data_IF_469683318081
#
_entry.id   IF_469683318081
#
_cell.length_a   1.000
_cell.length_b   1.000
_cell.length_c   1.000
_cell.angle_alpha   90.00
_cell.angle_beta   90.00
_cell.angle_gamma   90.00
#
_symmetry.space_group_name_H-M   'P 1'
#
loop_
_entity.id
_entity.type
_entity.pdbx_description
1 polymer ?
#
# COMPACT_ATOMS: atom_id res chain seq x y z
N UNK A 1 17.22 17.86 -0.87
CA UNK A 1 17.35 16.98 -1.91
C UNK A 1 18.42 17.23 -2.16
N UNK A 2 19.25 16.05 -2.64
CA UNK A 2 20.41 16.27 -2.85
C UNK A 2 20.79 16.23 -4.56
N UNK A 3 22.09 16.49 -5.12
CA UNK A 3 22.14 16.78 -6.05
C UNK A 3 22.65 15.61 -6.93
N UNK A 4 22.02 14.41 -7.34
CA UNK A 4 22.18 13.14 -8.07
C UNK A 4 21.35 13.04 -8.94
N UNK A 5 20.24 13.84 -9.11
CA UNK A 5 19.02 13.83 -10.23
C UNK A 5 18.21 12.11 -9.77
N UNK A 6 18.16 11.70 -8.67
CA UNK A 6 17.31 10.59 -8.22
C UNK A 6 15.41 11.30 -8.09
N UNK A 7 15.30 10.28 -8.70
CA UNK A 7 13.20 10.77 -8.40
C UNK A 7 13.03 10.62 -7.17
N UNK A 8 11.78 11.32 -6.79
CA UNK A 8 11.57 11.44 -5.38
C UNK A 8 11.17 9.99 -4.93
N UNK A 9 10.19 9.09 -5.58
CA UNK A 9 10.39 7.69 -5.15
C UNK A 9 11.48 7.01 -4.34
N UNK A 10 12.67 7.24 -5.74
CA UNK A 10 14.01 6.77 -4.72
C UNK A 10 14.43 6.93 -3.33
N UNK A 11 13.64 8.51 -2.72
CA UNK A 11 13.89 9.13 -1.74
C UNK A 11 12.37 8.52 -0.39
N UNK A 12 11.44 8.80 -0.91
CA UNK A 12 10.58 8.08 -0.40
C UNK A 12 10.90 6.19 0.21
N UNK A 13 11.74 5.31 -0.97
CA UNK A 13 12.37 4.03 -0.86
C UNK A 13 13.16 4.21 0.31
N UNK A 14 14.13 5.01 0.15
CA UNK A 14 15.16 5.37 1.32
C UNK A 14 14.37 5.25 2.74
N UNK A 15 13.60 6.26 2.81
CA UNK A 15 12.63 6.54 4.13
C UNK A 15 11.34 5.21 4.47
N UNK A 16 11.25 4.55 3.85
CA UNK A 16 10.00 3.59 3.67
C UNK A 16 8.83 4.17 3.55
N UNK A 17 8.98 5.45 2.59
CA UNK A 17 7.09 6.49 2.65
C UNK A 17 7.27 6.05 1.42
N UNK A 18 5.28 6.18 1.58
CA UNK A 18 5.06 5.57 -0.18
C UNK A 18 4.97 7.50 -0.56
N UNK A 19 5.07 7.07 -2.37
CA UNK A 19 5.45 7.94 -3.28
C UNK A 19 4.71 9.16 -2.86
N UNK A 20 2.80 8.94 -2.88
CA UNK A 20 2.13 9.64 -2.52
C UNK A 20 2.23 10.97 -1.27
N UNK A 21 2.24 9.44 -0.29
CA UNK A 21 2.46 10.35 1.13
C UNK A 21 3.92 11.06 1.09
N UNK A 22 4.69 11.31 -0.08
CA UNK A 22 5.67 12.33 0.27
C UNK A 22 5.30 13.36 -0.59
N UNK A 23 4.20 13.18 -1.79
CA UNK A 23 3.28 14.45 -2.29
C UNK A 23 2.80 14.93 -1.62
N UNK A 24 2.15 14.46 -0.66
CA UNK A 24 1.39 15.30 0.33
C UNK A 24 1.94 15.73 1.00
N UNK A 25 2.85 15.47 1.61
CA UNK A 25 3.93 15.88 2.97
C UNK A 25 4.41 17.39 2.19
N UNK A 26 4.88 17.34 1.03
CA UNK A 26 5.76 18.08 -0.08
C UNK A 26 4.73 18.92 -1.23
N UNK A 27 3.55 19.29 -0.99
CA UNK A 27 2.90 20.20 -2.02
C UNK A 27 3.93 20.62 -3.47
N UNK A 28 3.82 20.89 -4.48
CA UNK A 28 4.53 21.33 -5.65
C UNK A 28 5.50 20.73 -6.10
N UNK A 29 5.97 19.47 -5.49
CA UNK A 29 7.47 19.28 -5.58
C UNK A 29 7.32 17.90 -6.89
N UNK A 30 8.28 18.25 -7.81
CA UNK A 30 8.15 17.19 -8.96
C UNK A 30 8.69 15.62 -8.88
N UNK A 31 7.67 15.01 -8.95
CA UNK A 31 8.10 13.51 -8.35
C UNK A 31 8.94 12.69 -9.57
N UNK A 32 9.08 13.19 -10.48
CA UNK A 32 10.40 13.18 -11.56
C UNK A 32 12.12 13.38 -11.61
N UNK A 33 12.20 14.82 -11.06
CA UNK A 33 13.20 15.84 -10.77
C UNK A 33 13.03 16.76 -9.71
N UNK A 34 12.51 16.20 -8.16
CA UNK A 34 12.76 17.34 -7.52
C UNK A 34 14.04 18.23 -7.47
N UNK A 35 13.23 19.37 -7.24
CA UNK A 35 14.35 20.73 -6.95
C UNK A 35 16.04 20.17 -6.00
N UNK A 36 16.81 19.94 -6.69
CA UNK A 36 18.05 20.47 -6.00
C UNK A 36 18.15 21.27 -4.78
N UNK A 37 18.69 20.60 -3.64
CA UNK A 37 18.36 22.14 -2.28
C UNK A 37 17.14 22.11 -1.44
N UNK A 38 16.13 21.84 -2.26
CA UNK A 38 14.64 21.88 -1.21
C UNK A 38 14.99 20.76 -0.17
N UNK A 39 14.11 21.55 0.96
CA UNK A 39 13.81 20.98 1.86
C UNK A 39 12.84 20.30 1.65
N UNK A 40 12.91 18.72 2.49
CA UNK A 40 11.62 17.58 2.13
C UNK A 40 10.84 17.27 3.54
N UNK A 41 9.98 17.45 3.78
CA UNK A 41 9.40 16.65 4.81
C UNK A 41 9.22 14.66 4.69
N UNK A 42 9.17 14.14 5.27
CA UNK A 42 9.59 13.07 5.66
C UNK A 42 8.03 12.25 6.38
N UNK A 43 7.56 12.26 6.27
CA UNK A 43 6.00 11.93 7.34
C UNK A 43 6.23 10.64 7.62
N UNK A 44 7.52 10.37 8.75
CA UNK A 44 7.23 9.16 9.43
C UNK A 44 6.53 9.27 10.90
N UNK A 45 5.41 10.14 11.05
CA UNK A 45 4.96 10.05 11.97
C UNK A 45 3.41 10.18 11.51
N UNK A 46 2.55 8.93 12.48
CA UNK A 46 1.04 8.94 11.94
C UNK A 46 0.66 8.13 13.26
N UNK A 47 -0.98 8.27 12.94
CA UNK A 47 -1.68 7.70 13.66
C UNK A 47 -2.13 6.66 13.34
N UNK A 48 -2.35 5.35 14.23
CA UNK A 48 -2.44 4.06 13.53
C UNK A 48 -3.97 3.97 13.44
N UNK A 49 -4.87 2.87 12.23
CA UNK A 49 -5.99 3.42 12.62
C UNK A 49 -6.65 2.64 13.92
N UNK A 50 -8.19 3.26 14.04
CA UNK A 50 -8.97 3.07 14.91
C UNK A 50 -9.71 1.36 14.82
N UNK A 51 -8.54 0.55 14.97
CA UNK A 51 -9.30 -0.77 14.76
C UNK A 51 -8.35 -1.87 15.19
N UNK A 52 -8.82 -3.29 15.35
CA UNK A 52 -8.11 -4.53 16.20
C UNK A 52 -6.40 -3.85 15.93
N UNK A 53 -5.45 -3.68 17.39
CA UNK A 53 -4.45 -4.09 17.16
C UNK A 53 -3.54 -5.60 16.84
N UNK A 54 -4.61 -6.77 15.91
CA UNK A 54 -4.13 -7.58 16.16
C UNK A 54 -3.59 -8.09 14.48
N UNK A 55 -2.69 -8.99 13.87
CA UNK A 55 -2.65 -9.39 12.63
C UNK A 55 -2.02 -8.22 11.64
N UNK A 56 -2.52 -8.18 10.39
CA UNK A 56 -2.35 -7.47 9.38
C UNK A 56 -3.33 -6.43 9.35
N UNK A 57 -3.52 -4.96 9.30
CA UNK A 57 -4.54 -3.82 8.72
C UNK A 57 -4.11 -3.68 7.57
N UNK A 58 -4.54 -3.10 6.46
CA UNK A 58 -4.23 -2.35 5.62
C UNK A 58 -4.99 -1.47 5.24
N UNK A 59 -5.14 -0.18 5.38
CA UNK A 59 -5.36 0.88 4.95
C UNK A 59 -5.30 1.78 3.55
N UNK A 60 -6.57 1.40 2.89
CA UNK A 60 -6.39 1.36 1.12
C UNK A 60 -5.85 3.37 1.14
N UNK A 61 -6.47 4.23 2.03
CA UNK A 61 -6.55 5.94 1.73
C UNK A 61 -4.88 6.42 2.09
N UNK A 62 -4.62 5.44 3.03
CA UNK A 62 -3.33 5.66 3.86
C UNK A 62 -2.22 5.43 3.15
N UNK A 63 -2.52 4.27 2.04
CA UNK A 63 -1.53 3.19 0.93
C UNK A 63 -0.67 2.50 1.75
N UNK A 64 -1.29 2.21 3.37
CA UNK A 64 -0.48 1.66 4.26
C UNK A 64 -0.68 -0.01 4.85
N UNK A 65 0.15 -0.89 5.49
CA UNK A 65 0.26 -1.91 5.92
C UNK A 65 0.50 -1.45 7.34
N UNK A 66 -0.44 -1.81 8.23
CA UNK A 66 0.13 -2.37 9.59
C UNK A 66 0.25 -3.32 9.84
N UNK A 67 1.49 -4.37 10.40
CA UNK A 67 1.26 -5.60 11.00
C UNK A 67 1.27 -5.57 12.92
N UNK A 68 0.81 -6.00 13.65
CA UNK A 68 0.71 -6.14 15.08
C UNK A 68 1.00 -7.61 15.13
N UNK A 69 2.43 -7.76 15.61
CA UNK A 69 2.97 -9.05 15.58
C UNK A 69 1.92 -9.82 16.87
N UNK A 70 1.70 -11.05 17.62
CA UNK A 70 0.92 -11.10 18.67
C UNK A 70 1.86 -11.63 19.73
N UNK A 71 1.51 -10.93 20.50
CA UNK A 71 2.42 -10.50 22.09
C UNK A 71 3.46 -9.82 22.13
N UNK A 72 3.73 -9.20 21.28
CA UNK A 72 4.39 -8.02 21.32
C UNK A 72 3.56 -6.36 21.16
N UNK A 73 4.14 -5.56 21.99
CA UNK A 73 3.86 -3.54 21.76
C UNK A 73 4.52 -2.92 21.05
N UNK A 74 4.88 -3.88 19.76
CA UNK A 74 5.12 -3.26 18.37
C UNK A 74 4.30 -3.18 17.12
N UNK A 75 4.26 -2.30 16.28
CA UNK A 75 3.53 -2.29 14.95
C UNK A 75 5.18 -2.00 13.80
N UNK A 76 4.95 -2.62 13.11
CA UNK A 76 5.43 -2.62 11.55
C UNK A 76 4.54 -1.82 10.73
N UNK A 77 4.69 -1.10 9.93
CA UNK A 77 4.38 -0.07 9.17
C UNK A 77 4.97 -0.24 7.66
N UNK A 78 4.17 -0.81 6.93
CA UNK A 78 5.08 -0.63 5.34
C UNK A 78 4.25 0.34 4.48
N UNK A 79 4.70 1.12 3.46
CA UNK A 79 3.82 1.66 2.22
C UNK A 79 3.26 0.42 1.05
N UNK A 80 2.71 0.35 0.50
CA UNK A 80 1.92 -0.45 -0.05
C UNK A 80 1.56 -0.10 -1.64
N UNK A 81 1.48 -0.18 -2.62
CA UNK A 81 0.77 -0.42 -3.97
C UNK A 81 -0.72 -1.13 -3.99
N UNK A 82 -1.57 -0.72 -4.45
CA UNK A 82 -2.85 -1.28 -4.28
C UNK A 82 -3.89 -0.72 -5.37
N UNK A 83 -4.91 -1.94 -5.61
CA UNK A 83 -5.52 -1.64 -7.52
C UNK A 83 -5.84 -0.24 -7.95
N UNK A 84 -5.50 -0.58 -8.71
CA UNK A 84 -6.20 0.58 -9.78
C UNK A 84 -7.26 0.29 -10.03
N UNK A 85 -8.21 1.57 -10.72
CA UNK A 85 -9.02 2.20 -10.86
C UNK A 85 -9.47 0.62 -11.65
N UNK A 86 -11.34 0.64 -11.68
CA UNK A 86 -11.46 -1.08 -12.07
C UNK A 86 -11.06 -2.36 -11.92
N UNK A 87 -9.36 -2.11 -11.12
CA UNK A 87 -9.26 -3.13 -10.21
C UNK A 87 -8.90 -3.16 -9.05
N UNK A 88 -10.00 -2.10 -7.79
CA UNK A 88 -9.66 -2.00 -6.90
C UNK A 88 -9.41 -3.13 -6.14
N UNK A 89 -8.41 -3.04 -5.01
CA UNK A 89 -8.48 -3.59 -3.93
C UNK A 89 -9.45 -3.65 -2.93
N UNK A 90 -10.55 -5.08 -2.94
CA UNK A 90 -11.65 -4.67 -1.79
C UNK A 90 -11.21 -4.56 -0.60
N UNK A 91 -12.07 -3.96 0.36
CA UNK A 91 -12.44 -4.11 1.70
C UNK A 91 -12.85 -5.14 1.71
N UNK A 92 -12.16 -6.14 2.49
CA UNK A 92 -12.41 -7.49 3.26
C UNK A 92 -11.96 -7.92 4.77
N UNK A 93 -12.13 -8.86 5.27
CA UNK A 93 -11.80 -9.65 6.62
C UNK A 93 -11.51 -10.85 6.13
N UNK A 94 -10.17 -11.04 6.05
CA UNK A 94 -9.78 -12.37 6.10
C UNK A 94 -8.16 -13.24 6.88
N UNK A 95 -8.01 -14.15 6.23
CA UNK A 95 -6.61 -14.59 6.58
C UNK A 95 -5.39 -15.25 6.03
N UNK A 96 -4.50 -15.07 5.98
CA UNK A 96 -3.04 -15.19 5.29
C UNK A 96 -2.88 -16.99 4.87
N UNK A 97 -3.64 -17.34 4.05
CA UNK A 97 -3.66 -19.05 3.35
C UNK A 97 -2.52 -19.72 3.63
N UNK A 98 -1.79 -19.10 2.62
CA UNK A 98 -0.36 -19.83 2.38
C UNK A 98 0.81 -18.21 2.07
N UNK A 99 2.05 -18.87 2.94
CA UNK A 99 3.31 -18.37 2.79
C UNK A 99 4.36 -18.28 1.22
N UNK A 100 4.61 -18.40 0.58
CA UNK A 100 4.82 -18.94 -0.87
C UNK A 100 5.96 -17.82 -1.07
N UNK A 101 7.61 -19.25 -1.21
CA UNK A 101 8.46 -18.47 -1.12
C UNK A 101 9.11 -18.92 -2.59
N UNK A 102 9.60 -17.21 -3.61
CA UNK A 102 9.75 -17.83 -5.07
C UNK A 102 8.29 -18.57 -5.60
N UNK A 103 7.59 -17.07 -5.93
CA UNK A 103 5.92 -17.37 -6.20
C UNK A 103 5.95 -17.63 -7.84
N UNK A 104 5.10 -18.19 -8.84
CA UNK A 104 5.00 -18.36 -9.91
C UNK A 104 4.01 -17.13 -9.87
N UNK A 105 3.72 -17.27 -11.47
CA UNK A 105 2.55 -15.92 -11.50
C UNK A 105 1.72 -16.44 -12.63
N UNK A 106 0.28 -16.68 -12.66
CA UNK A 106 -0.22 -16.87 -13.68
C UNK A 106 -1.66 -15.81 -13.91
N UNK A 107 -1.22 -15.02 -14.99
CA UNK A 107 -2.12 -14.22 -15.42
C UNK A 107 -3.33 -14.87 -15.52
N UNK A 108 -4.40 -13.71 -14.93
CA UNK A 108 -5.82 -14.20 -14.93
C UNK A 108 -6.74 -13.77 -16.90
N UNK A 109 -7.59 -14.21 -17.31
CA UNK A 109 -8.36 -14.00 -18.02
C UNK A 109 -8.21 -12.65 -18.06
N UNK A 110 -8.74 -11.82 -17.72
CA UNK A 110 -8.70 -10.62 -17.68
C UNK A 110 -7.68 -9.63 -17.31
N UNK A 111 -6.55 -10.05 -17.12
CA UNK A 111 -5.17 -9.60 -17.36
C UNK A 111 -4.67 -9.39 -17.87
N UNK A 112 -4.70 -11.19 -19.41
CA UNK A 112 -4.18 -11.33 -19.66
C UNK A 112 -5.15 -10.64 -21.72
N UNK A 113 -6.15 -10.03 -20.94
CA UNK A 113 -7.49 -9.54 -22.02
C UNK A 113 -6.83 -7.99 -22.12
N UNK A 114 -6.66 -7.22 -20.81
CA UNK A 114 -5.56 -6.17 -20.57
C UNK A 114 -4.82 -5.96 -21.27
N UNK A 115 -3.78 -6.43 -21.14
CA UNK A 115 -1.86 -6.69 -21.81
C UNK A 115 -2.14 -6.47 -23.69
N UNK A 116 -3.54 -7.63 -23.53
CA UNK A 116 -3.28 -7.84 -25.23
C UNK A 116 -3.60 -6.67 -25.82
N UNK A 117 -4.72 -5.72 -25.32
CA UNK A 117 -5.63 -4.16 -26.15
C UNK A 117 -4.18 -3.32 -26.07
N UNK A 118 -3.07 -3.37 -25.16
CA UNK A 118 -1.89 -2.61 -25.54
C UNK A 118 -0.64 -3.46 -26.52
N UNK A 119 -1.22 -4.85 -26.78
CA UNK A 119 -0.16 -5.11 -27.97
C UNK A 119 0.87 -6.15 -27.09
N UNK A 120 0.45 -6.09 -25.84
CA UNK A 120 1.65 -7.59 -24.99
C UNK A 120 0.82 -8.70 -24.81
N UNK A 121 1.34 -9.50 -25.51
CA UNK A 121 0.47 -10.90 -25.26
C UNK A 121 1.81 -11.68 -24.06
N UNK A 122 1.09 -12.01 -22.85
CA UNK A 122 1.62 -12.75 -21.05
C UNK A 122 1.94 -13.96 -21.40
N UNK A 123 2.69 -14.51 -21.27
CA UNK A 123 2.88 -16.11 -21.04
C UNK A 123 2.15 -17.22 -20.11
N UNK A 124 1.88 -17.93 -20.10
CA UNK A 124 0.50 -18.79 -19.68
C UNK A 124 1.10 -18.61 -18.23
N UNK A 125 2.10 -18.78 -18.22
CA UNK A 125 2.72 -18.75 -16.42
C UNK A 125 4.36 -17.87 -16.44
N UNK A 126 4.33 -17.30 -15.93
CA UNK A 126 5.65 -16.30 -15.68
C UNK A 126 6.24 -17.67 -14.19
N UNK A 127 7.37 -17.46 -14.75
CA UNK A 127 8.55 -18.67 -13.75
C UNK A 127 8.70 -17.38 -12.64
N UNK A 128 8.95 -18.57 -11.27
CA UNK A 128 9.67 -17.59 -10.42
C UNK A 128 11.16 -17.04 -10.81
N UNK A 129 11.24 -16.02 -10.30
CA UNK A 129 12.57 -15.35 -10.55
C UNK A 129 12.56 -13.55 -10.25
N UNK A 130 13.86 -13.07 -11.00
CA UNK A 130 13.75 -11.82 -10.48
C UNK A 130 12.82 -11.28 -11.28
N UNK A 131 12.52 -11.38 -12.90
CA UNK A 131 11.86 -10.97 -13.75
C UNK A 131 10.12 -11.25 -13.31
N UNK A 132 10.09 -12.13 -12.39
CA UNK A 132 8.53 -12.26 -12.06
C UNK A 132 8.10 -10.87 -11.51
N UNK A 133 6.94 -10.32 -11.69
CA UNK A 133 6.09 -9.31 -11.31
C UNK A 133 5.78 -9.24 -9.97
N UNK A 134 5.41 -10.44 -9.48
CA UNK A 134 5.05 -10.90 -8.24
C UNK A 134 6.08 -10.82 -6.85
N UNK A 135 7.50 -10.74 -7.60
CA UNK A 135 9.06 -10.68 -6.92
C UNK A 135 9.28 -11.70 -6.49
N UNK A 136 9.72 -11.64 -5.36
CA UNK A 136 10.24 -13.21 -4.44
C UNK A 136 9.35 -14.34 -3.46
N UNK A 137 8.71 -13.39 -2.91
CA UNK A 137 7.97 -13.71 -2.04
C UNK A 137 5.91 -13.44 -2.35
N UNK A 138 5.34 -13.73 -1.43
CA UNK A 138 4.29 -13.50 -1.66
C UNK A 138 3.04 -14.50 -0.69
N UNK A 139 1.84 -13.60 -0.21
CA UNK A 139 1.24 -14.34 1.01
C UNK A 139 0.05 -14.43 0.67
N UNK A 140 -0.76 -15.38 0.71
CA UNK A 140 -1.93 -15.83 -0.23
C UNK A 140 -2.93 -15.27 0.71
N UNK A 141 -4.42 -14.71 0.24
CA UNK A 141 -4.95 -14.56 1.50
C UNK A 141 -6.58 -15.59 1.06
N UNK A 142 -6.91 -15.98 2.00
CA UNK A 142 -8.31 -16.70 1.77
C UNK A 142 -9.39 -15.95 1.53
N UNK A 143 -9.43 -14.88 0.86
CA UNK A 143 -9.98 -13.86 0.11
C UNK A 143 -10.19 -14.43 -1.43
N UNK A 144 -11.64 -14.60 -1.86
CA UNK A 144 -12.04 -14.75 -3.02
C UNK A 144 -11.19 -16.04 -3.66
N UNK A 145 -11.33 -17.26 -2.97
CA UNK A 145 -10.77 -18.65 -3.48
C UNK A 145 -8.95 -18.14 -3.50
N UNK A 146 -8.41 -17.47 -3.11
CA UNK A 146 -6.93 -17.34 -3.01
C UNK A 146 -6.34 -16.74 -4.27
N UNK A 147 -7.36 -15.46 -4.63
CA UNK A 147 -6.63 -15.16 -5.89
C UNK A 147 -6.18 -13.27 -5.66
N UNK A 148 -6.52 -12.93 -4.05
CA UNK A 148 -5.70 -12.18 -4.04
C UNK A 148 -4.58 -12.47 -3.07
N UNK A 149 -3.89 -11.34 -3.21
CA UNK A 149 -2.11 -11.80 -2.79
C UNK A 149 -1.36 -10.41 -1.82
N UNK A 150 -0.74 -10.33 -0.46
CA UNK A 150 -0.26 -9.39 -0.35
C UNK A 150 1.41 -9.92 -0.83
N UNK A 151 2.21 -9.01 -2.03
CA UNK A 151 3.52 -9.26 -2.44
C UNK A 151 4.67 -8.83 -3.40
N UNK A 152 6.03 -9.29 -3.35
CA UNK A 152 6.81 -8.41 -3.60
C UNK A 152 6.58 -7.73 -4.76
N UNK A 153 7.49 -6.96 -5.79
CA UNK A 153 7.26 -6.37 -6.65
C UNK A 153 8.98 -6.19 -7.25
N UNK A 154 9.00 -6.61 -8.57
CA UNK A 154 10.08 -6.68 -9.44
C UNK A 154 10.53 -4.71 -9.68
N UNK A 155 9.47 -4.28 -9.91
CA UNK A 155 9.67 -3.25 -10.62
C UNK A 155 9.75 -1.70 -9.53
N UNK A 156 11.03 -0.72 -9.59
CA UNK A 156 11.35 0.43 -8.80
C UNK A 156 10.20 1.31 -8.75
N UNK A 157 9.10 1.05 -8.63
CA UNK A 157 8.03 2.04 -8.50
C UNK A 157 7.00 1.34 -8.23
N UNK A 158 5.76 2.44 -7.58
CA UNK A 158 4.35 1.89 -7.75
C UNK A 158 4.18 1.64 -6.34
N UNK A 159 4.89 1.39 -5.45
CA UNK A 159 4.45 1.66 -3.82
C UNK A 159 4.19 3.04 -3.36
N UNK A 160 2.96 2.80 -2.50
CA UNK A 160 2.39 4.26 -2.24
C UNK A 160 1.50 4.63 -3.65
N UNK A 161 1.55 3.95 -4.70
CA UNK A 161 0.88 4.31 -5.74
C UNK A 161 -0.88 3.13 -5.96
N UNK A 162 -1.25 3.52 -7.03
CA UNK A 162 -2.73 2.23 -7.22
C UNK A 162 -2.56 2.01 -8.90
N UNK A 163 -1.74 0.68 -8.56
CA UNK A 163 -1.02 0.54 -9.88
C UNK A 163 -1.15 -0.74 -10.11
N UNK A 164 -1.63 -2.05 -9.58
CA UNK A 164 -2.02 -3.50 -9.50
C UNK A 164 -3.00 -3.50 -9.98
N UNK A 165 -3.20 -4.80 -9.76
CA UNK A 165 -4.80 -5.53 -10.82
C UNK A 165 -5.71 -5.94 -9.67
N UNK A 166 -5.75 -5.23 -8.45
CA UNK A 166 -6.50 -5.60 -6.86
C UNK A 166 -5.55 -6.11 -6.31
N UNK A 167 -4.36 -6.88 -6.05
CA UNK A 167 -3.32 -7.64 -5.34
C UNK A 167 -2.59 -6.08 -4.63
N UNK A 168 -1.80 -6.37 -3.55
CA UNK A 168 -1.35 -5.39 -2.02
C UNK A 168 0.12 -5.91 -2.73
N UNK A 169 0.89 -4.91 -3.17
CA UNK A 169 2.33 -4.56 -3.51
C UNK A 169 2.75 -3.93 -2.48
N UNK A 170 4.59 -4.97 -1.71
CA UNK A 170 5.23 -4.21 -1.08
C UNK A 170 6.97 -4.30 -2.11
N UNK A 171 7.47 -3.25 -1.91
CA UNK A 171 8.91 -3.67 -1.77
C UNK A 171 9.89 -4.70 -1.70
N UNK A 172 10.72 -5.44 -2.56
CA UNK A 172 11.39 -6.21 -1.99
C UNK A 172 11.71 -6.66 -0.42
N UNK A 173 12.24 -5.85 0.23
CA UNK A 173 12.81 -6.11 1.38
C UNK A 173 11.57 -5.55 2.63
N UNK A 174 10.65 -5.23 2.14
CA UNK A 174 9.44 -5.07 2.99
C UNK A 174 8.53 -6.05 3.24
N UNK A 175 8.43 -6.89 1.64
CA UNK A 175 7.81 -7.95 1.50
C UNK A 175 8.57 -9.52 2.37
N UNK A 176 10.07 -9.59 2.23
CA UNK A 176 10.85 -10.52 2.90
C UNK A 176 10.60 -10.06 4.23
N UNK A 177 11.06 -9.12 4.60
CA UNK A 177 10.45 -8.70 6.57
C UNK A 177 9.16 -9.18 6.80
N UNK A 178 8.66 -8.81 6.00
CA UNK A 178 6.55 -9.18 6.60
C UNK A 178 6.73 -10.84 6.62
N UNK A 179 7.01 -11.52 5.31
CA UNK A 179 7.22 -13.00 5.08
C UNK A 179 8.09 -14.00 6.05
N UNK A 180 8.87 -13.48 6.76
CA UNK A 180 9.64 -14.03 7.48
C UNK A 180 8.82 -13.45 9.24
N UNK A 181 8.17 -12.51 9.28
CA UNK A 181 7.69 -12.55 10.57
C UNK A 181 6.56 -12.74 11.03
N UNK A 182 5.42 -13.25 10.16
CA UNK A 182 4.10 -13.64 10.18
C UNK A 182 3.68 -14.93 10.20
N UNK A 183 2.79 -15.86 10.72
CA UNK A 183 2.62 -17.11 10.63
C UNK A 183 1.43 -16.99 9.71
N UNK A 184 1.32 -18.61 9.28
CA UNK A 184 -0.25 -18.73 8.37
C UNK A 184 -1.23 -18.98 9.26
N UNK A 185 -2.14 -18.32 9.11
CA UNK A 185 -3.74 -18.06 9.96
C UNK A 185 -3.66 -16.68 10.27
N UNK A 186 -2.17 -15.75 10.19
CA UNK A 186 -2.69 -14.67 10.46
C UNK A 186 -3.63 -13.86 9.69
N UNK A 187 -4.54 -13.22 10.83
CA UNK A 187 -5.77 -12.04 10.25
C UNK A 187 -5.43 -10.85 9.76
N UNK A 188 -6.39 -10.60 8.78
CA UNK A 188 -6.26 -9.30 8.23
C UNK A 188 -7.35 -8.68 7.74
N UNK A 189 -7.10 -7.36 8.15
CA UNK A 189 -8.73 -6.46 7.21
C UNK A 189 -7.85 -5.48 6.83
N UNK A 190 -8.62 -5.45 5.22
CA UNK A 190 -8.56 -4.06 4.36
C UNK A 190 -9.99 -2.86 4.94
N UNK A 191 -9.37 -2.20 5.07
CA UNK A 191 -10.12 -0.65 5.39
C UNK A 191 -10.04 0.27 4.44
N UNK A 192 -10.86 1.74 4.58
CA UNK A 192 -10.60 2.49 3.41
C UNK A 192 -10.74 4.00 4.52
N UNK A 193 -9.95 3.96 5.21
CA UNK A 193 -10.16 5.23 6.20
C UNK A 193 -9.52 6.58 5.57
N UNK A 194 -9.81 7.97 5.44
CA UNK A 194 -9.06 8.75 4.72
C UNK A 194 -8.44 9.34 5.86
N UNK A 195 -9.24 9.45 7.88
CA UNK A 195 -9.04 10.49 8.39
C UNK A 195 -8.79 9.53 9.53
N UNK A 196 -7.72 9.79 10.23
CA UNK A 196 -7.26 8.60 11.36
C UNK A 196 -7.38 10.37 12.14
N UNK A 197 -8.10 9.98 13.60
CA UNK A 197 -8.09 10.79 14.83
C UNK A 197 -7.91 10.14 16.05
N UNK A 198 -7.10 10.94 17.03
CA UNK A 198 -7.28 10.08 18.29
C UNK A 198 -7.15 11.52 19.22
N UNK A 199 -7.28 11.48 20.76
CA UNK A 199 -7.18 11.87 21.99
C UNK A 199 -6.27 11.29 22.36
N UNK A 200 -5.31 11.90 22.66
CA UNK A 200 -3.94 11.20 23.62
C UNK A 200 -3.77 11.31 25.01
N UNK A 201 -3.26 10.70 25.72
CA UNK A 201 -2.91 10.83 27.58
C UNK A 201 -2.86 12.09 28.05
N UNK A 202 -2.12 12.91 27.46
CA UNK A 202 -1.94 13.98 27.37
C UNK A 202 -2.82 15.11 27.28
N UNK A 203 -3.75 14.73 26.58
CA UNK A 203 -5.55 15.77 26.35
C UNK A 203 -5.30 16.22 24.93
N UNK A 204 -4.68 16.27 24.42
CA UNK A 204 -4.02 16.52 22.75
C UNK A 204 -4.93 15.87 22.22
N UNK A 205 -5.59 16.48 21.30
CA UNK A 205 -6.21 15.73 20.24
C UNK A 205 -5.33 16.15 18.62
N UNK A 206 -4.95 14.89 18.08
CA UNK A 206 -4.32 14.82 16.72
C UNK A 206 -5.43 14.25 15.77
N UNK A 207 -5.03 14.94 13.92
CA UNK A 207 -5.92 14.16 13.10
C UNK A 207 -4.77 14.24 11.93
N UNK A 208 -5.10 12.91 11.52
CA UNK A 208 -4.19 12.44 9.67
C UNK A 208 -5.16 12.64 9.10
N UNK A 209 -4.97 13.25 7.90
CA UNK A 209 -5.77 13.45 6.79
C UNK A 209 -5.07 12.96 5.80
N UNK A 210 -5.58 11.76 5.01
CA UNK A 210 -5.42 11.23 3.55
C UNK A 210 -6.19 11.82 2.36
N UNK A 211 -5.49 11.95 1.28
CA UNK A 211 -6.37 12.10 0.33
C UNK A 211 -7.72 10.82 -0.17
N UNK A 212 -8.88 11.12 -0.12
CA UNK A 212 -9.14 10.01 -0.49
C UNK A 212 -9.53 9.42 -2.08
N UNK A 213 -9.69 7.75 -1.73
CA UNK A 213 -9.59 7.20 -3.54
C UNK A 213 -10.17 7.86 -4.22
N UNK A 214 -9.97 8.05 -5.46
CA UNK A 214 -10.78 8.05 -7.09
C UNK A 214 -11.59 7.00 -7.28
N UNK A 215 -12.56 6.98 -7.66
CA UNK A 215 -13.72 6.29 -8.14
C UNK A 215 -13.67 6.54 -9.33
N UNK A 216 -13.88 7.15 -9.89
CA UNK A 216 -13.97 7.49 -11.29
C UNK A 216 -12.46 8.15 -12.38
N UNK A 217 -11.96 8.07 -13.24
CA UNK A 217 -10.51 8.67 -13.74
C UNK A 217 -11.24 10.35 -13.57
N UNK A 218 -12.17 10.73 -13.28
CA UNK A 218 -12.18 12.54 -13.69
C UNK A 218 -12.33 12.70 -12.37
N UNK A 219 -12.07 12.05 -11.21
CA UNK A 219 -11.54 12.36 -9.68
C UNK A 219 -10.50 12.70 -9.64
N UNK A 220 -10.77 14.00 -9.02
CA UNK A 220 -9.26 14.78 -8.24
C UNK A 220 -9.40 14.22 -6.96
N UNK A 221 -8.33 14.01 -6.51
CA UNK A 221 -8.36 13.19 -4.74
C UNK A 221 -7.88 14.40 -4.35
N UNK A 222 -7.24 15.29 -4.57
CA UNK A 222 -7.02 17.05 -3.86
C UNK A 222 -7.92 18.04 -3.41
N UNK A 223 -9.01 17.65 -4.36
CA UNK A 223 -10.32 18.63 -4.28
C UNK A 223 -11.65 17.53 -4.30
N UNK A 224 -11.54 16.17 -4.02
CA UNK A 224 -12.57 15.44 -3.42
C UNK A 224 -12.83 16.19 -2.08
N UNK A 225 -14.57 16.01 -1.68
CA UNK A 225 -15.15 16.03 0.02
C UNK A 225 -14.76 14.67 0.78
N UNK A 226 -14.72 15.50 1.76
CA UNK A 226 -13.96 13.75 2.77
C UNK A 226 -15.30 13.39 3.11
N UNK A 227 -15.56 12.42 3.64
CA UNK A 227 -16.86 11.52 4.15
C UNK A 227 -16.40 11.63 5.61
N UNK A 228 -17.02 12.23 6.66
CA UNK A 228 -16.95 12.52 7.91
C UNK A 228 -17.76 10.76 8.47
N UNK A 229 -17.06 10.45 9.10
CA UNK A 229 -17.61 9.25 9.98
C UNK A 229 -18.15 9.53 11.28
N UNK A 230 -19.43 8.93 12.09
CA UNK A 230 -20.47 9.93 13.12
C UNK A 230 -19.29 9.88 14.02
N UNK A 231 -18.22 8.69 14.48
CA UNK A 231 -17.43 8.89 15.39
C UNK A 231 -16.48 10.20 15.48
N UNK A 232 -16.13 10.43 14.18
CA UNK A 232 -15.53 11.83 13.65
C UNK A 232 -16.07 12.76 13.95
N UNK A 233 -17.61 12.75 13.92
CA UNK A 233 -18.11 14.11 13.97
C UNK A 233 -18.31 14.17 15.71
N UNK A 234 -18.75 13.08 15.98
CA UNK A 234 -18.67 13.19 17.67
C UNK A 234 -16.91 13.75 18.44
N UNK A 235 -16.12 13.43 17.71
CA UNK A 235 -14.82 13.95 17.78
C UNK A 235 -14.35 15.42 18.24
N UNK A 236 -14.92 15.75 16.56
CA UNK A 236 -14.93 17.52 16.66
C UNK A 236 -15.47 18.16 17.66
#
# INVERSE_FOLDING_TARGET
>A
MPNDGRPLEAIASEFQIGLLDMLEANPGTDPYLPKVGKTLIIPSQMLLPATKRDGIIVNLAALSLYYFPKGSNKVMVYPIGIGQLGANTPKMVTTVSQLIKNPTWTPTPNIRKRYAADGVILPAVFPAGPDNPMGLYALRLSYGNGQYLIHGTNANFGIGLRVSSGCIRLRPEDIQALFYSIPVGTWVQVINEPIKFSKEPDGSYDIEVHQPLSKCESDDPQTMPLVYSNEFKAFL
#
